data_IF_447763231735
#
_entry.id   IF_447763231735
#
_cell.length_a   1.000
_cell.length_b   1.000
_cell.length_c   1.000
_cell.angle_alpha   90.00
_cell.angle_beta   90.00
_cell.angle_gamma   90.00
#
_symmetry.space_group_name_H-M   'P 1'
#
loop_
_entity.id
_entity.type
_entity.pdbx_description
1 polymer ?
#
# COMPACT_ATOMS: atom_id res chain seq x y z
N UNK A 1 16.28 58.25 -17.38
CA UNK A 1 15.53 57.09 -17.79
C UNK A 1 15.98 55.87 -18.57
N UNK A 2 16.92 55.50 -19.11
CA UNK A 2 17.82 54.37 -19.58
C UNK A 2 17.94 53.70 -18.48
N UNK A 3 18.37 53.77 -17.78
CA UNK A 3 19.25 53.14 -16.57
C UNK A 3 18.00 53.06 -15.48
N UNK A 4 16.75 53.18 -15.27
CA UNK A 4 16.28 52.78 -14.74
C UNK A 4 15.24 51.70 -15.07
N UNK A 5 14.55 51.81 -16.69
CA UNK A 5 14.29 51.09 -17.34
C UNK A 5 15.01 49.31 -17.16
N UNK A 6 15.94 49.64 -17.46
CA UNK A 6 17.19 48.30 -17.27
C UNK A 6 17.23 47.85 -15.96
N UNK A 7 17.33 49.02 -15.22
CA UNK A 7 17.01 48.22 -13.21
C UNK A 7 15.63 47.53 -13.50
N UNK A 8 14.18 47.90 -13.42
CA UNK A 8 13.35 47.32 -13.16
C UNK A 8 13.05 45.99 -14.35
N UNK A 9 14.18 46.21 -15.27
CA UNK A 9 13.66 44.88 -16.96
C UNK A 9 14.45 43.57 -15.82
N UNK A 10 15.99 43.88 -15.14
CA UNK A 10 16.50 43.13 -14.61
C UNK A 10 15.69 42.61 -13.41
N UNK A 11 15.15 43.21 -12.58
CA UNK A 11 14.30 43.21 -11.70
C UNK A 11 13.03 41.83 -11.81
N UNK A 12 12.33 42.24 -12.65
CA UNK A 12 11.39 41.47 -12.89
C UNK A 12 11.97 39.94 -13.94
N UNK A 13 13.15 40.25 -14.55
CA UNK A 13 13.60 39.08 -15.01
C UNK A 13 13.90 37.83 -13.79
N UNK A 14 14.49 38.68 -12.75
CA UNK A 14 14.99 37.73 -11.98
C UNK A 14 13.57 37.23 -11.13
N UNK A 15 13.33 37.87 -11.25
CA UNK A 15 11.26 37.55 -10.29
C UNK A 15 10.62 36.05 -11.69
N UNK A 16 11.06 36.32 -12.60
CA UNK A 16 9.99 35.45 -13.26
C UNK A 16 11.35 34.20 -13.53
N UNK A 17 12.55 34.24 -13.62
CA UNK A 17 13.43 33.20 -13.26
C UNK A 17 13.09 32.60 -11.83
N UNK A 18 13.35 33.30 -11.09
CA UNK A 18 13.04 32.76 -9.34
C UNK A 18 11.64 31.92 -9.26
N UNK A 19 10.90 32.54 -10.10
CA UNK A 19 9.30 31.84 -9.98
C UNK A 19 9.62 30.25 -10.74
N UNK A 20 10.28 30.01 -11.93
CA UNK A 20 10.20 29.22 -13.05
C UNK A 20 11.15 28.42 -12.13
N UNK A 21 12.53 28.31 -11.53
CA UNK A 21 12.79 27.49 -10.64
C UNK A 21 11.97 27.02 -9.55
N UNK A 22 11.18 27.83 -8.88
CA UNK A 22 10.08 27.31 -7.74
C UNK A 22 9.24 26.36 -8.35
N UNK A 23 8.89 26.57 -9.67
CA UNK A 23 7.67 25.59 -10.73
C UNK A 23 8.66 24.28 -10.68
N UNK A 24 10.01 24.11 -11.37
CA UNK A 24 11.00 22.88 -11.93
C UNK A 24 11.13 22.81 -10.47
N UNK A 25 11.29 22.85 -9.61
CA UNK A 25 11.64 22.35 -7.74
C UNK A 25 10.31 21.59 -7.28
N UNK A 26 9.69 22.20 -7.60
CA UNK A 26 7.56 21.96 -7.15
C UNK A 26 7.58 20.14 -7.77
N UNK A 27 7.84 20.36 -9.23
CA UNK A 27 7.64 18.80 -9.88
C UNK A 27 8.69 17.95 -9.95
N UNK A 28 9.91 18.63 -9.57
CA UNK A 28 10.63 17.53 -9.45
C UNK A 28 10.17 16.69 -7.89
N UNK A 29 9.69 17.71 -6.77
CA UNK A 29 9.24 17.06 -5.50
C UNK A 29 8.21 16.63 -5.86
N UNK A 30 7.54 16.56 -6.40
CA UNK A 30 6.22 15.76 -6.48
C UNK A 30 5.98 14.73 -7.19
N UNK A 31 7.19 14.52 -8.44
CA UNK A 31 7.63 13.72 -9.12
C UNK A 31 8.41 12.25 -8.26
N UNK A 32 9.04 12.72 -7.38
CA UNK A 32 9.76 12.10 -6.22
C UNK A 32 8.80 11.44 -5.36
N UNK A 33 8.07 12.14 -5.16
CA UNK A 33 6.93 12.02 -3.60
C UNK A 33 6.04 10.97 -4.20
N UNK A 34 5.63 10.97 -5.36
CA UNK A 34 4.53 10.23 -5.88
C UNK A 34 5.56 8.64 -6.12
N UNK A 35 6.64 8.79 -6.75
CA UNK A 35 7.50 7.73 -6.61
C UNK A 35 7.86 6.89 -5.34
N UNK A 36 7.61 7.53 -4.04
CA UNK A 36 8.10 6.58 -3.10
C UNK A 36 6.81 6.16 -2.25
N UNK A 37 5.61 6.90 -2.58
CA UNK A 37 4.51 6.88 -1.97
C UNK A 37 4.20 5.62 -2.94
N UNK A 38 4.19 5.28 -4.29
CA UNK A 38 3.54 4.56 -5.31
C UNK A 38 4.28 3.41 -4.75
N UNK A 39 5.59 3.34 -4.44
CA UNK A 39 6.29 2.31 -4.32
C UNK A 39 6.02 1.45 -2.72
N UNK A 40 5.91 2.12 -1.88
CA UNK A 40 5.59 1.74 -0.47
C UNK A 40 3.98 1.33 -0.35
N UNK A 41 3.49 1.82 -1.22
CA UNK A 41 1.69 1.17 -1.25
C UNK A 41 1.99 -0.17 -2.22
N UNK A 42 2.38 -0.16 -3.18
CA UNK A 42 2.94 -1.41 -3.82
C UNK A 42 3.43 -2.79 -3.04
N UNK A 43 4.53 -2.13 -2.17
CA UNK A 43 5.01 -3.10 -1.64
C UNK A 43 4.24 -3.74 -0.48
N UNK A 44 3.47 -2.81 0.05
CA UNK A 44 2.51 -3.23 1.17
C UNK A 44 1.40 -4.03 0.99
N UNK A 45 0.80 -4.02 -0.34
CA UNK A 45 -0.25 -4.17 -0.96
C UNK A 45 0.03 -5.89 -1.29
N UNK A 46 1.36 -6.04 -1.99
CA UNK A 46 2.03 -7.18 -2.65
C UNK A 46 2.05 -8.09 -1.37
N UNK A 47 2.82 -7.40 -0.21
CA UNK A 47 3.13 -8.01 0.84
C UNK A 47 1.60 -8.33 1.74
N UNK A 48 0.80 -8.22 1.60
CA UNK A 48 -0.60 -8.73 2.18
C UNK A 48 -1.12 -9.40 1.36
N UNK A 49 -1.28 -9.50 -0.34
CA UNK A 49 -1.44 -10.35 -1.23
C UNK A 49 -0.52 -11.64 -1.21
N UNK A 50 0.37 -11.59 -0.62
CA UNK A 50 1.70 -12.72 -0.60
C UNK A 50 1.20 -13.46 0.49
N UNK A 51 0.81 -12.75 1.93
CA UNK A 51 0.38 -13.68 2.46
C UNK A 51 -1.11 -14.20 2.84
N UNK A 52 -1.97 -13.63 1.71
CA UNK A 52 -3.16 -14.04 1.60
C UNK A 52 -3.20 -15.66 1.01
N UNK A 53 -2.11 -15.19 -0.04
CA UNK A 53 -1.74 -16.10 -1.28
C UNK A 53 -1.58 -17.51 -0.55
N UNK A 54 -0.35 -17.25 0.35
CA UNK A 54 -0.06 -18.65 0.93
C UNK A 54 -0.60 -19.15 1.79
N UNK A 55 -1.15 -18.50 2.84
CA UNK A 55 -2.14 -18.77 3.99
C UNK A 55 -3.60 -19.58 3.28
N UNK A 56 -3.74 -18.97 1.75
CA UNK A 56 -5.14 -19.68 1.52
C UNK A 56 -4.75 -20.97 0.65
N UNK A 57 -3.04 -21.17 0.69
CA UNK A 57 -2.85 -22.50 -0.21
C UNK A 57 -2.36 -23.80 0.83
N UNK A 58 -2.08 -23.14 2.19
CA UNK A 58 -1.40 -23.88 3.14
C UNK A 58 -2.66 -24.69 3.21
N UNK A 59 -3.92 -24.02 3.78
CA UNK A 59 -5.21 -24.29 4.33
C UNK A 59 -6.07 -25.27 3.57
N UNK A 60 -6.14 -24.85 2.03
CA UNK A 60 -6.51 -25.68 1.52
C UNK A 60 -5.94 -27.14 1.07
N UNK A 61 -4.28 -27.03 1.63
CA UNK A 61 -3.90 -28.62 1.40
C UNK A 61 -3.95 -28.89 2.88
N UNK A 62 -4.72 -28.32 3.98
CA UNK A 62 -4.76 -28.79 5.12
C UNK A 62 -6.36 -29.21 5.31
N UNK A 63 -7.21 -28.44 4.91
CA UNK A 63 -8.61 -28.68 5.04
C UNK A 63 -9.44 -28.98 3.15
N UNK A 64 -8.99 -29.10 2.42
CA UNK A 64 -9.44 -29.63 1.19
C UNK A 64 -11.07 -29.45 0.95
N UNK A 65 -11.60 -29.87 2.55
CA UNK A 65 -13.10 -29.92 2.29
C UNK A 65 -13.86 -28.70 2.49
N UNK A 66 -13.30 -27.55 2.56
CA UNK A 66 -13.80 -26.31 2.90
C UNK A 66 -13.02 -25.34 2.50
N UNK A 67 -12.23 -25.67 0.99
CA UNK A 67 -11.47 -24.70 -0.15
C UNK A 67 -12.91 -23.43 -0.13
N UNK A 68 -13.79 -23.45 -0.60
CA UNK A 68 -14.93 -22.69 -0.65
C UNK A 68 -14.93 -21.65 0.13
N UNK A 69 -15.04 -21.93 1.46
CA UNK A 69 -15.34 -20.92 2.20
C UNK A 69 -13.78 -20.79 2.55
N UNK A 70 -12.36 -20.94 2.35
CA UNK A 70 -11.25 -20.51 3.02
C UNK A 70 -11.21 -19.27 1.90
N UNK A 71 -11.57 -19.15 0.64
CA UNK A 71 -11.24 -17.68 0.37
C UNK A 71 -11.91 -17.03 0.61
N UNK A 72 -13.36 -16.94 0.40
CA UNK A 72 -14.09 -15.79 0.91
C UNK A 72 -13.55 -15.09 2.15
N UNK A 73 -13.43 -16.66 3.49
CA UNK A 73 -13.22 -15.84 4.81
C UNK A 73 -11.84 -15.50 4.90
N UNK A 74 -10.39 -15.52 4.29
CA UNK A 74 -9.25 -14.67 3.49
C UNK A 74 -9.52 -13.69 3.21
N UNK A 75 -10.00 -13.93 2.00
CA UNK A 75 -9.76 -12.43 1.65
C UNK A 75 -10.99 -11.34 2.14
N UNK A 76 -11.56 -11.08 3.22
CA UNK A 76 -12.54 -10.93 4.54
C UNK A 76 -11.26 -10.33 5.38
N UNK A 77 -10.52 -10.74 5.78
CA UNK A 77 -8.92 -10.70 6.63
C UNK A 77 -8.19 -9.08 6.39
N UNK A 78 -8.14 -8.33 7.42
CA UNK A 78 -7.58 -7.24 7.47
C UNK A 78 -5.28 -7.79 7.62
N UNK A 79 -4.29 -7.09 6.94
CA UNK A 79 -3.38 -7.28 7.93
C UNK A 79 -3.06 -8.37 8.85
N UNK A 80 -3.71 -7.31 10.18
CA UNK A 80 -3.57 -7.88 11.37
C UNK A 80 -3.81 -9.50 11.89
N UNK A 81 -5.28 -9.58 10.77
CA UNK A 81 -6.19 -10.93 11.03
C UNK A 81 -4.94 -11.59 10.25
N UNK A 82 -4.45 -11.43 9.12
CA UNK A 82 -3.53 -12.48 7.85
C UNK A 82 -2.76 -12.75 9.65
N UNK A 83 -1.83 -12.19 10.10
CA UNK A 83 -0.85 -12.37 10.45
C UNK A 83 -1.30 -13.45 12.01
N UNK A 84 -2.28 -12.79 12.70
CA UNK A 84 -3.14 -13.89 13.64
C UNK A 84 -3.32 -14.85 13.07
N UNK A 85 -3.18 -15.52 11.98
CA UNK A 85 -4.11 -16.60 11.33
C UNK A 85 -2.56 -17.26 11.12
N UNK A 86 -1.64 -16.55 10.77
CA UNK A 86 -0.15 -17.36 10.36
C UNK A 86 -0.02 -18.26 11.53
N UNK A 87 0.04 -17.60 12.61
CA UNK A 87 0.50 -18.04 14.03
C UNK A 87 -0.57 -18.61 14.44
N UNK A 88 -1.80 -18.34 14.87
CA UNK A 88 -2.88 -19.82 15.05
C UNK A 88 -2.96 -21.37 13.71
N UNK A 89 -2.61 -21.19 13.34
CA UNK A 89 -3.32 -21.24 12.01
C UNK A 89 -2.45 -22.90 12.27
N UNK A 90 -1.42 -23.77 12.70
CA UNK A 90 -1.07 -24.59 13.16
C UNK A 90 -1.79 -25.61 14.56
N UNK A 91 -2.33 -24.60 15.04
CA UNK A 91 -3.41 -24.94 16.62
C UNK A 91 -4.53 -25.56 16.06
N UNK A 92 -5.23 -25.39 15.22
CA UNK A 92 -6.38 -25.99 14.64
C UNK A 92 -6.94 -27.30 14.28
N UNK A 93 -7.03 -28.42 15.36
CA UNK A 93 -7.23 -29.50 14.93
C UNK A 93 -8.14 -30.11 13.91
N UNK A 94 -9.41 -29.14 13.47
CA UNK A 94 -10.69 -29.09 12.85
C UNK A 94 -10.59 -28.10 11.75
N UNK A 95 -11.58 -28.54 10.74
CA UNK A 95 -11.93 -27.46 9.51
C UNK A 95 -12.83 -26.54 10.36
N UNK A 96 -13.77 -27.29 11.52
CA UNK A 96 -14.71 -26.24 12.20
C UNK A 96 -13.81 -25.31 12.97
N UNK A 97 -12.71 -25.61 13.85
CA UNK A 97 -12.36 -24.87 15.01
C UNK A 97 -11.50 -23.60 14.18
N UNK A 98 -11.25 -23.58 12.91
CA UNK A 98 -10.67 -22.76 11.84
C UNK A 98 -11.97 -21.86 11.22
N UNK A 99 -13.14 -22.44 10.79
CA UNK A 99 -14.32 -21.68 10.36
C UNK A 99 -14.77 -20.89 11.51
N UNK A 100 -14.50 -21.21 12.96
CA UNK A 100 -15.55 -20.51 13.79
C UNK A 100 -14.60 -19.10 14.10
N UNK A 101 -13.13 -19.73 14.11
CA UNK A 101 -12.13 -18.55 13.94
C UNK A 101 -12.25 -17.40 12.96
N UNK A 102 -12.53 -18.03 11.79
CA UNK A 102 -12.51 -16.56 10.50
C UNK A 102 -13.88 -16.13 10.85
N UNK A 103 -14.72 -16.94 11.55
CA UNK A 103 -16.44 -15.90 11.59
C UNK A 103 -16.47 -15.06 12.69
N UNK A 104 -15.44 -15.28 13.36
CA UNK A 104 -15.46 -14.39 15.09
C UNK A 104 -14.43 -12.99 13.91
N UNK A 105 -13.46 -13.15 13.27
CA UNK A 105 -12.80 -11.93 12.14
C UNK A 105 -13.00 -11.42 11.51
N UNK A 106 -14.26 -12.16 10.60
CA UNK A 106 -15.15 -11.71 9.36
C UNK A 106 -16.26 -10.65 9.77
N UNK A 107 -15.77 -9.32 9.76
CA UNK A 107 -16.69 -8.34 10.22
C UNK A 107 -16.56 -7.24 8.60
#
# INVERSE_FOLDING_TARGET
>A
YKSYEASILSTQEFEVQWQIEQIEQAEIRAREKGREEGREEGREEGREEGKRSLLLGQLERRFPEITSQLSAGIDGLNSQDLDNLADAMWDFQTSDDLLHWLQERSI
#
